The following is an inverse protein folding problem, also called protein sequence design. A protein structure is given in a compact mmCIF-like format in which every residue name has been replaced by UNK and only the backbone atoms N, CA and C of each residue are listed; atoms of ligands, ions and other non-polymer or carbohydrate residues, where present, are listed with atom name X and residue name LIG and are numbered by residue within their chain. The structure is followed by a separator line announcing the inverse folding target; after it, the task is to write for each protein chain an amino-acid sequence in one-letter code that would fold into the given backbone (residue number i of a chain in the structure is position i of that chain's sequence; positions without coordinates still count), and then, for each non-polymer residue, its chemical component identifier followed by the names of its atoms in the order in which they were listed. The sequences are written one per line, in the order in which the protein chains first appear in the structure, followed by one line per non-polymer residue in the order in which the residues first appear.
data_IF_513254450959
#
_entry.id   IF_513254450959
#
_cell.length_a   1.000
_cell.length_b   1.000
_cell.length_c   1.000
_cell.angle_alpha   90.00
_cell.angle_beta   90.00
_cell.angle_gamma   90.00
#
_symmetry.space_group_name_H-M   'P 1'
#
loop_
_entity.id
_entity.type
_entity.pdbx_description
1 polymer ?
#
# COMPACT_ATOMS: atom_id res chain seq x y z
N UNK A 1 -6.50 -13.32 9.71
CA UNK A 1 -5.63 -12.42 9.19
C UNK A 1 -5.96 -11.73 8.00
N UNK A 2 -6.23 -10.38 7.92
CA UNK A 2 -5.95 -9.92 6.46
C UNK A 2 -4.97 -8.95 6.15
N UNK A 3 -4.59 -9.71 4.94
CA UNK A 3 -3.01 -9.14 4.48
C UNK A 3 -3.24 -8.26 3.19
N UNK A 4 -2.71 -7.09 3.26
CA UNK A 4 -2.65 -6.28 2.61
C UNK A 4 -1.34 -5.77 1.78
N UNK A 5 -1.39 -5.64 0.26
CA UNK A 5 0.17 -5.08 -0.46
C UNK A 5 -0.33 -4.01 -0.73
N UNK A 6 0.22 -2.98 -0.81
CA UNK A 6 0.27 -1.55 -1.54
C UNK A 6 1.37 -2.02 -2.45
N UNK A 7 1.03 -1.03 -3.83
CA UNK A 7 1.99 -1.45 -4.77
C UNK A 7 1.89 -0.13 -5.61
N UNK A 8 3.32 0.70 -5.93
CA UNK A 8 3.55 1.35 -7.23
C UNK A 8 4.45 1.31 -7.91
N UNK A 9 5.12 2.08 -8.55
CA UNK A 9 6.38 2.08 -9.28
C UNK A 9 7.44 1.79 -8.89
N UNK A 10 8.07 2.29 -7.67
CA UNK A 10 9.02 2.38 -7.24
C UNK A 10 9.07 2.15 -5.73
N UNK A 11 8.38 2.03 -5.11
CA UNK A 11 8.01 1.79 -3.33
C UNK A 11 9.22 2.55 -2.50
N UNK A 12 8.92 3.49 -3.09
CA UNK A 12 9.43 5.02 -1.82
C UNK A 12 8.92 5.95 -1.67
N UNK A 13 7.68 6.27 -2.39
CA UNK A 13 6.75 7.08 -2.04
C UNK A 13 5.44 6.98 -1.70
N UNK A 14 4.50 6.19 -2.83
CA UNK A 14 3.01 6.53 -2.56
C UNK A 14 2.74 5.56 -1.90
N UNK A 15 3.36 4.22 -2.25
CA UNK A 15 3.07 2.81 -1.63
C UNK A 15 3.52 2.71 0.06
N UNK A 16 4.35 2.55 -0.10
CA UNK A 16 4.88 2.93 1.97
C UNK A 16 4.43 4.13 2.59
N UNK A 17 4.35 5.54 1.71
CA UNK A 17 2.96 5.82 2.43
C UNK A 17 1.79 5.71 3.20
N UNK A 18 1.39 4.69 1.63
CA UNK A 18 -0.21 4.30 2.41
C UNK A 18 -0.08 2.97 3.26
N UNK A 19 1.13 2.24 2.84
CA UNK A 19 1.35 1.22 3.86
C UNK A 19 1.36 2.07 5.48
N UNK A 20 1.99 2.74 5.94
CA UNK A 20 2.52 3.30 7.46
C UNK A 20 0.84 3.60 7.86
N UNK A 21 0.55 4.59 6.64
CA UNK A 21 -0.78 5.72 7.33
C UNK A 21 -1.51 4.53 7.95
N UNK A 22 -1.99 3.14 6.64
CA UNK A 22 -2.69 2.16 7.14
C UNK A 22 -2.37 1.62 8.53
N UNK A 23 -1.33 1.23 8.69
CA UNK A 23 -0.60 0.66 10.19
C UNK A 23 -1.37 1.29 11.06
N UNK A 24 -1.13 2.37 10.95
CA UNK A 24 -1.45 3.55 11.99
C UNK A 24 -2.84 3.61 12.33
N UNK A 25 -3.33 4.08 10.96
CA UNK A 25 -5.11 3.72 11.69
C UNK A 25 -5.12 2.27 11.85
N UNK A 26 -4.97 1.17 11.58
CA UNK A 26 -5.41 0.00 11.90
C UNK A 26 -5.15 0.29 13.40
N UNK A 27 -4.02 0.41 14.11
CA UNK A 27 -3.45 0.61 15.71
C UNK A 27 -4.28 1.09 15.88
N UNK A 28 -4.87 2.66 15.85
CA UNK A 28 -5.36 3.41 16.80
C UNK A 28 -6.83 2.56 16.31
N UNK A 29 -7.66 2.08 15.49
CA UNK A 29 -9.17 1.20 15.95
C UNK A 29 -8.74 -0.16 16.73
N UNK A 30 -7.74 -0.59 17.48
CA UNK A 30 -7.26 -1.25 18.10
C UNK A 30 -7.34 -2.61 17.22
N UNK A 31 -7.04 -2.71 16.09
CA UNK A 31 -7.32 -3.83 15.13
C UNK A 31 -5.71 -4.50 14.48
N UNK A 32 -4.68 -3.86 15.29
CA UNK A 32 -3.25 -3.91 14.97
C UNK A 32 -3.32 -5.60 14.46
N UNK A 33 -4.02 -6.70 15.48
CA UNK A 33 -3.12 -8.07 15.17
C UNK A 33 -3.97 -8.69 14.31
N UNK A 34 -5.30 -8.02 13.72
CA UNK A 34 -5.74 -8.17 12.48
C UNK A 34 -5.25 -8.26 11.37
N UNK A 35 -4.33 -7.62 11.18
CA UNK A 35 -3.84 -7.13 9.69
C UNK A 35 -2.24 -7.51 9.26
N UNK A 36 -2.08 -7.48 8.32
CA UNK A 36 -0.53 -7.43 8.06
C UNK A 36 -0.47 -6.68 6.57
N UNK A 37 0.19 -5.99 6.78
CA UNK A 37 0.09 -4.64 5.75
C UNK A 37 1.39 -4.41 5.76
N UNK A 38 1.94 -3.99 3.76
CA UNK A 38 3.04 -3.83 3.46
C UNK A 38 2.57 -3.40 1.93
N UNK A 39 4.41 -3.19 1.84
CA UNK A 39 3.94 -2.55 0.40
C UNK A 39 5.41 -2.93 0.04
N UNK A 40 5.26 -2.45 -1.82
CA UNK A 40 5.84 -3.33 -2.53
C UNK A 40 5.98 -2.53 -3.85
N UNK A 41 7.34 -2.67 -4.64
CA UNK A 41 7.38 -2.30 -6.16
C UNK A 41 7.43 -2.78 -7.43
N UNK A 42 6.46 -1.96 -8.52
CA UNK A 42 6.59 -2.90 -9.90
C UNK A 42 7.67 -2.98 -10.41
N UNK A 43 8.28 -2.15 -10.22
CA UNK A 43 9.76 -1.95 -11.19
C UNK A 43 11.23 -2.35 -10.21
N UNK A 44 12.05 -2.41 -10.91
CA UNK A 44 13.60 -2.72 -10.23
C UNK A 44 14.36 -1.75 -9.46
N UNK A 45 13.55 -0.10 -10.01
CA UNK A 45 14.72 0.95 -10.43
C UNK A 45 14.97 1.14 -9.08
N UNK A 46 14.05 1.30 -7.77
CA UNK A 46 14.42 1.50 -6.53
C UNK A 46 14.79 0.76 -5.59
N UNK A 47 15.31 -0.35 -5.91
CA UNK A 47 15.25 -1.71 -5.25
C UNK A 47 16.47 -1.32 -3.97
N UNK A 48 16.15 -1.81 -2.61
CA UNK A 48 16.65 -1.32 -1.33
C UNK A 48 16.81 0.05 -1.14
N UNK A 49 16.20 0.92 -1.82
CA UNK A 49 16.13 2.38 -1.53
C UNK A 49 15.27 2.54 -0.32
N UNK A 50 15.91 3.56 1.00
CA UNK A 50 14.90 4.01 1.83
C UNK A 50 13.57 4.49 1.43
N UNK A 51 12.36 5.18 2.10
CA UNK A 51 11.14 6.36 1.82
C UNK A 51 12.37 7.02 1.38
N UNK A 52 11.33 8.07 0.44
CA UNK A 52 11.81 9.20 -0.01
C UNK A 52 11.70 10.22 0.92
N UNK A 53 12.41 10.81 0.94
CA UNK A 53 12.55 12.03 2.01
C UNK A 53 11.31 12.90 2.05
N UNK A 54 10.94 13.00 1.37
CA UNK A 54 9.28 13.97 1.42
C UNK A 54 8.49 13.22 1.83
N UNK A 55 8.43 11.76 1.65
CA UNK A 55 7.32 11.16 2.13
C UNK A 55 7.65 10.70 3.64
N UNK A 56 8.97 10.33 4.04
CA UNK A 56 9.02 10.74 5.24
C UNK A 56 9.31 11.44 6.34
N UNK A 57 9.05 13.07 5.68
CA UNK A 57 8.93 13.99 6.78
C UNK A 57 7.62 14.22 7.13
N UNK A 58 6.66 13.79 5.86
CA UNK A 58 4.95 14.03 6.56
C UNK A 58 4.78 12.90 7.42
N UNK A 59 5.36 11.67 7.62
CA UNK A 59 5.10 10.96 8.09
C UNK A 59 5.48 10.84 9.96
N UNK A 60 6.85 11.53 9.34
CA UNK A 60 7.34 12.40 11.08
C UNK A 60 6.17 12.96 11.28
N UNK A 61 5.92 14.27 10.35
CA UNK A 61 4.85 15.18 11.27
C UNK A 61 3.87 14.38 11.59
N UNK A 62 3.45 13.31 11.26
CA UNK A 62 2.15 12.77 11.65
C UNK A 62 2.55 11.73 12.87
N UNK A 63 3.58 11.86 13.33
CA UNK A 63 4.50 10.94 14.75
C UNK A 63 4.49 9.78 14.13
N UNK A 64 4.46 9.14 12.81
CA UNK A 64 4.76 7.74 12.29
C UNK A 64 6.46 7.58 11.47
N UNK A 65 6.83 6.71 12.32
CA UNK A 65 8.40 6.30 12.06
C UNK A 65 8.11 5.00 10.70
N UNK A 66 9.21 5.52 9.81
CA UNK A 66 9.05 4.29 8.71
C UNK A 66 10.79 4.18 8.61
N UNK A 67 11.46 4.17 9.82
CA UNK A 67 12.40 3.79 9.78
C UNK A 67 12.57 2.21 9.51
N UNK A 68 13.79 1.77 8.90
CA UNK A 68 13.81 0.26 8.09
C UNK A 68 13.18 -0.48 7.45
N UNK A 69 12.14 0.72 6.65
CA UNK A 69 11.58 0.28 5.44
C UNK A 69 12.27 0.41 3.76
N UNK A 70 12.84 -0.64 3.34
CA UNK A 70 13.73 -0.48 2.25
C UNK A 70 12.62 -0.95 0.85
N UNK A 71 12.54 -0.60 -0.23
CA UNK A 71 12.25 -1.08 -1.40
C UNK A 71 12.17 -2.41 -2.03
N UNK A 72 10.68 -2.88 -2.22
CA UNK A 72 11.56 -4.74 -2.58
C UNK A 72 10.42 -4.12 -3.80
N UNK A 73 10.68 -5.90 -4.54
CA UNK A 73 9.98 -5.78 -6.05
C UNK A 73 8.82 -6.77 -5.09
N UNK A 74 7.27 -6.37 -6.16
CA UNK A 74 6.63 -7.40 -5.75
C UNK A 74 6.99 -8.81 -6.88
N UNK A 75 6.66 -9.73 -5.97
CA UNK A 75 6.68 -11.37 -6.86
C UNK A 75 5.25 -11.86 -7.44
N UNK A 76 5.25 -12.63 -8.14
CA UNK A 76 3.96 -13.30 -8.35
C UNK A 76 3.58 -14.48 -7.54
N UNK A 77 3.98 -14.73 -6.29
CA UNK A 77 3.77 -15.09 -5.30
C UNK A 77 3.22 -14.72 -4.09
N UNK A 78 3.46 -13.18 -4.50
CA UNK A 78 2.50 -12.09 -3.66
C UNK A 78 1.50 -12.42 -3.57
N UNK A 79 0.56 -12.62 -5.04
CA UNK A 79 -0.80 -12.52 -4.83
C UNK A 79 -1.29 -14.23 -4.28
N UNK A 80 -0.44 -14.96 -3.88
CA UNK A 80 -1.15 -15.96 -3.49
C UNK A 80 -1.15 -15.60 -1.47
N UNK A 81 -0.08 -15.00 -1.12
CA UNK A 81 0.06 -14.74 -0.09
C UNK A 81 -0.78 -13.87 0.54
N UNK A 82 -1.25 -12.43 -0.22
CA UNK A 82 -1.31 -11.43 0.43
C UNK A 82 -3.27 -11.40 -0.28
N UNK A 83 -4.52 -10.99 0.40
CA UNK A 83 -5.90 -10.37 0.12
C UNK A 83 -5.94 -9.56 -0.84
N UNK A 84 -5.17 -8.49 -0.60
CA UNK A 84 -5.89 -7.21 -1.29
C UNK A 84 -4.55 -6.58 -1.87
N UNK A 85 -3.98 -6.74 -3.35
CA UNK A 85 -3.11 -6.38 -3.99
C UNK A 85 -3.54 -4.58 -4.33
N UNK A 86 -2.75 -3.52 -3.92
CA UNK A 86 -3.42 -2.43 -4.29
C UNK A 86 -2.70 -1.09 -4.69
N UNK A 87 -2.86 -0.92 -6.11
CA UNK A 87 -2.24 -0.23 -6.81
C UNK A 87 -2.61 1.45 -6.76
N UNK A 88 -1.78 2.16 -6.62
CA UNK A 88 -2.11 3.38 -6.88
C UNK A 88 -2.66 4.12 -7.36
N UNK A 89 -2.22 3.91 -8.97
CA UNK A 89 -3.00 4.58 -9.99
C UNK A 89 -3.25 3.13 -11.30
N UNK A 90 -3.74 3.84 -12.48
CA UNK A 90 -4.15 2.08 -13.17
C UNK A 90 -2.99 1.78 -13.96
N UNK A 91 -1.84 2.71 -14.09
CA UNK A 91 -0.40 2.24 -14.44
C UNK A 91 0.07 1.38 -13.52
N UNK A 92 0.17 1.90 -12.38
CA UNK A 92 0.41 0.29 -11.33
C UNK A 92 -0.58 -0.75 -11.53
N UNK A 93 -1.72 -0.72 -11.46
CA UNK A 93 -2.28 -1.85 -12.17
C UNK A 93 -2.14 -2.83 -12.98
N UNK A 94 -1.84 -2.11 -14.41
CA UNK A 94 -0.92 -2.29 -15.62
C UNK A 94 0.16 -3.20 -15.39
N UNK A 95 0.59 -2.86 -14.39
CA UNK A 95 1.92 -3.12 -14.01
C UNK A 95 1.79 -4.45 -12.74
N UNK A 96 1.14 -4.47 -12.49
CA UNK A 96 0.39 -5.35 -11.80
C UNK A 96 0.13 -6.55 -11.98
N UNK A 97 -0.66 -6.89 -13.14
CA UNK A 97 -1.15 -7.55 -13.89
C UNK A 97 -0.35 -8.54 -14.78
N UNK A 98 0.85 -7.51 -15.27
CA UNK A 98 2.04 -7.83 -15.86
C UNK A 98 3.01 -8.78 -15.05
N UNK A 99 2.93 -8.94 -13.79
CA UNK A 99 3.65 -9.72 -12.66
C UNK A 99 3.16 -10.97 -12.42
N UNK A 100 1.51 -10.62 -12.39
CA UNK A 100 1.06 -11.97 -11.82
C UNK A 100 0.12 -12.27 -12.75
N UNK A 101 -0.26 -11.98 -13.89
CA UNK A 101 -0.70 -12.82 -15.58
C UNK A 101 -2.24 -12.67 -14.98
N UNK A 102 -2.70 -12.59 -14.17
CA UNK A 102 -4.42 -13.23 -14.04
C UNK A 102 -4.59 -12.98 -12.48
N UNK A 103 -5.70 -12.58 -12.53
CA UNK A 103 -6.90 -12.32 -10.97
C UNK A 103 -7.72 -12.83 -11.06
N UNK A 104 -7.76 -13.87 -10.97
CA UNK A 104 -9.00 -14.79 -10.89
C UNK A 104 -10.05 -14.68 -9.75
N UNK A 105 -9.00 -14.51 -8.58
CA UNK A 105 -9.50 -14.28 -7.42
C UNK A 105 -10.25 -12.98 -6.53
N UNK A 106 -9.68 -11.84 -7.83
CA UNK A 106 -10.10 -11.05 -7.95
C UNK A 106 -9.72 -9.73 -6.50
N UNK A 107 -8.75 -10.10 -6.72
CA UNK A 107 -7.66 -9.46 -5.32
C UNK A 107 -6.92 -7.78 -5.83
N UNK A 108 -6.92 -7.59 -7.18
CA UNK A 108 -6.26 -6.61 -7.79
C UNK A 108 -7.65 -5.29 -6.99
N UNK A 109 -6.89 -4.17 -6.65
CA UNK A 109 -7.71 -3.09 -6.53
C UNK A 109 -7.06 -1.98 -7.05
N UNK A 110 -7.27 -0.36 -7.34
CA UNK A 110 -6.61 0.68 -7.58
C UNK A 110 -7.15 1.38 -5.95
N UNK A 111 -6.27 2.03 -5.58
CA UNK A 111 -6.55 2.81 -4.42
C UNK A 111 -7.47 3.65 -4.46
N UNK A 112 -7.64 4.24 -5.66
CA UNK A 112 -8.86 5.36 -5.29
C UNK A 112 -10.30 4.68 -5.44
N UNK A 113 -10.12 3.75 -5.88
CA UNK A 113 -11.82 3.02 -6.12
C UNK A 113 -12.14 3.10 -4.58
N UNK A 114 -11.45 3.23 -3.39
CA UNK A 114 -12.08 3.29 -2.08
C UNK A 114 -12.69 4.42 -1.85
N UNK A 115 -12.55 5.76 -2.78
CA UNK A 115 -12.87 6.94 -2.06
C UNK A 115 -13.59 7.62 -3.73
N UNK A 116 -14.54 8.40 -3.59
CA UNK A 116 -14.58 9.29 -4.76
C UNK A 116 -13.97 10.84 -4.86
N UNK A 117 -12.94 10.91 -3.99
CA UNK A 117 -12.17 12.29 -3.96
C UNK A 117 -10.26 11.66 -4.05
N UNK A 118 -10.11 11.12 -5.23
CA UNK A 118 -8.57 10.75 -5.36
C UNK A 118 -7.18 11.94 -5.33
N UNK A 119 -7.34 12.80 -4.38
CA UNK A 119 -6.30 13.90 -4.32
C UNK A 119 -5.18 13.87 -3.67
N UNK A 120 -5.47 13.13 -2.10
CA UNK A 120 -4.37 12.89 -1.72
C UNK A 120 -4.52 11.61 -0.57
N UNK A 121 -3.00 11.34 -0.89
CA UNK A 121 -2.60 9.54 -0.03
C UNK A 121 -2.90 10.19 1.14
N UNK A 122 -2.30 11.29 1.18
CA UNK A 122 -1.78 11.51 2.94
C UNK A 122 -3.09 11.70 3.54
N UNK A 123 -3.82 12.22 2.96
CA UNK A 123 -5.32 12.41 3.61
C UNK A 123 -5.90 11.20 4.67
N UNK A 124 -6.02 11.57 5.71
CA UNK A 124 -6.89 10.71 6.93
C UNK A 124 -8.12 10.01 6.38
N UNK A 125 -8.54 10.86 5.53
CA UNK A 125 -10.12 10.21 4.81
C UNK A 125 -9.43 8.93 4.20
N UNK A 126 -8.73 8.79 3.20
CA UNK A 126 -8.67 8.10 2.40
C UNK A 126 -8.50 5.88 3.59
N UNK A 127 -7.67 6.49 4.49
CA UNK A 127 -7.19 5.35 5.16
C UNK A 127 -9.01 4.93 5.69
N UNK A 128 -9.03 5.86 6.15
CA UNK A 128 -10.59 5.64 6.97
C UNK A 128 -11.79 4.87 6.23
N UNK A 129 -11.58 5.17 4.69
CA UNK A 129 -12.53 4.35 3.96
C UNK A 129 -12.11 3.42 3.44
N UNK A 130 -10.50 2.95 3.25
CA UNK A 130 -10.16 1.52 2.54
C UNK A 130 -10.25 0.55 4.13
N UNK A 131 -10.34 1.19 5.23
CA UNK A 131 -10.57 0.13 6.40
C UNK A 131 -11.52 0.10 6.33
N UNK A 132 -12.99 0.95 6.22
CA UNK A 132 -14.12 0.81 6.23
C UNK A 132 -14.87 -0.50 5.07
N UNK A 133 -13.97 -0.47 3.62
CA UNK A 133 -14.41 -1.09 2.57
C UNK A 133 -13.97 -2.67 2.62
N UNK A 134 -13.03 -3.06 3.69
CA UNK A 134 -12.13 -4.19 3.75
C UNK A 134 -12.76 -5.16 4.89
N UNK A 135 -12.80 -4.01 6.17
CA UNK A 135 -13.76 -4.75 7.60
C UNK A 135 -15.32 -4.37 7.46
N UNK A 136 -15.54 -3.48 6.72
CA UNK A 136 -17.41 -2.99 7.17
C UNK A 136 -17.83 -4.29 5.81
#
# INVERSE_FOLDING_TARGET
MIRVLFVCHGNICRSPMAEFLFRDYVKKQGAEAEFEIASAATSTEEIGNPVHRGTRRILEELGISCAGKHARQMRKQDYEYYDYLIGMDQWNISNIMRIIRKDPEGKVFKFLDFSEHPRDIADPWYTCLLYTSICG
#
